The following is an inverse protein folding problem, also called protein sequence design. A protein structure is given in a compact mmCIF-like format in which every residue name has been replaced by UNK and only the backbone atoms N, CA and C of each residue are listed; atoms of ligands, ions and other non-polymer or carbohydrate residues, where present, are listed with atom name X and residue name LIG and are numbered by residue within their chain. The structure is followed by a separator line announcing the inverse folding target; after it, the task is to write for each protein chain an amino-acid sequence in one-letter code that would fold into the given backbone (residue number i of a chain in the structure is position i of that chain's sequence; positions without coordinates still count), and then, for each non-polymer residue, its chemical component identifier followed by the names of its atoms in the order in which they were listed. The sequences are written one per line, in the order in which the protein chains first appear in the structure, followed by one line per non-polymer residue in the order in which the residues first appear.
data_IF_141954017616
#
_entry.id   IF_141954017616
#
_cell.length_a   1.000
_cell.length_b   1.000
_cell.length_c   1.000
_cell.angle_alpha   90.00
_cell.angle_beta   90.00
_cell.angle_gamma   90.00
#
_symmetry.space_group_name_H-M   'P 1'
#
loop_
_entity.id
_entity.type
_entity.pdbx_description
1 polymer ?
#
# COMPACT_ATOMS: atom_id res chain seq x y z
N UNK A 1 0.61 -5.34 1.31
CA UNK A 1 2.18 -5.93 0.96
C UNK A 1 2.02 -6.20 -1.36
N UNK A 2 2.56 -4.71 -1.26
CA UNK A 2 2.87 -4.65 -2.44
C UNK A 2 3.67 -5.64 -2.88
N UNK A 3 3.27 -6.19 -4.07
CA UNK A 3 3.98 -6.88 -5.31
C UNK A 3 4.91 -6.07 -5.65
N UNK A 4 6.30 -5.58 -5.41
CA UNK A 4 7.41 -5.25 -6.41
C UNK A 4 7.31 -6.04 -7.62
N UNK A 5 6.67 -5.62 -8.66
CA UNK A 5 7.55 -5.92 -9.56
C UNK A 5 8.53 -6.12 -10.01
N UNK A 6 9.38 -7.72 -9.56
CA UNK A 6 11.15 -7.70 -9.73
C UNK A 6 10.74 -8.25 -11.25
N UNK A 7 11.43 -7.32 -12.00
CA UNK A 7 11.59 -7.74 -13.40
C UNK A 7 13.13 -8.89 -13.50
N UNK A 8 12.51 -10.12 -13.63
CA UNK A 8 13.31 -11.10 -13.08
C UNK A 8 13.69 -11.88 -14.83
N UNK A 9 14.83 -11.54 -15.43
CA UNK A 9 15.11 -12.06 -17.09
C UNK A 9 14.74 -13.53 -16.94
N UNK A 10 14.25 -13.73 -17.98
CA UNK A 10 14.24 -15.26 -18.43
C UNK A 10 14.31 -15.06 -19.85
N UNK A 11 15.17 -15.59 -20.67
CA UNK A 11 15.28 -15.72 -22.77
C UNK A 11 13.90 -16.72 -23.03
N UNK A 12 13.23 -16.42 -23.43
CA UNK A 12 12.32 -17.18 -24.45
C UNK A 12 11.79 -16.29 -25.67
N UNK A 13 12.19 -16.89 -26.56
CA UNK A 13 11.88 -16.16 -27.83
C UNK A 13 10.10 -16.69 -27.83
N UNK A 14 9.27 -15.58 -27.91
CA UNK A 14 7.74 -15.65 -28.40
C UNK A 14 6.59 -14.19 -28.38
N UNK A 15 6.60 -13.91 -29.62
CA UNK A 15 5.52 -12.59 -29.32
C UNK A 15 4.12 -13.08 -29.11
N UNK A 16 3.69 -12.72 -27.96
CA UNK A 16 3.04 -12.44 -27.84
C UNK A 16 2.33 -11.20 -26.21
N UNK A 17 1.86 -10.19 -27.22
CA UNK A 17 1.77 -9.09 -25.69
C UNK A 17 0.85 -9.58 -24.58
N UNK A 18 1.75 -9.56 -23.95
CA UNK A 18 1.02 -9.87 -22.38
C UNK A 18 0.34 -8.82 -22.25
N UNK A 19 -0.90 -9.00 -21.92
CA UNK A 19 -1.62 -7.84 -20.90
C UNK A 19 -1.69 -8.00 -19.54
N UNK A 20 -0.73 -6.98 -18.98
CA UNK A 20 -0.78 -7.08 -17.46
C UNK A 20 -1.97 -7.02 -17.11
N UNK A 21 -2.37 -7.69 -16.27
CA UNK A 21 -3.99 -7.56 -15.56
C UNK A 21 -3.98 -6.42 -14.59
N UNK A 22 -5.24 -5.91 -14.59
CA UNK A 22 -5.70 -4.51 -13.92
C UNK A 22 -5.50 -4.85 -12.58
N UNK A 23 -5.36 -3.96 -11.71
CA UNK A 23 -5.66 -3.59 -10.39
C UNK A 23 -6.87 -4.60 -10.29
N UNK A 24 -8.18 -4.61 -10.87
CA UNK A 24 -9.35 -4.53 -10.09
C UNK A 24 -9.65 -6.43 -10.52
N UNK A 25 -9.02 -7.03 -12.15
CA UNK A 25 -8.81 -8.12 -11.82
C UNK A 25 -7.55 -8.90 -10.92
N UNK A 26 -6.89 -8.14 -10.03
CA UNK A 26 -6.23 -8.75 -8.91
C UNK A 26 -6.84 -8.37 -7.47
N UNK A 27 -7.99 -7.94 -7.53
CA UNK A 27 -8.78 -8.03 -6.59
C UNK A 27 -8.61 -6.40 -5.56
N UNK A 28 -8.05 -5.45 -6.23
CA UNK A 28 -7.70 -4.43 -5.75
C UNK A 28 -8.14 -3.12 -6.59
N UNK A 29 -9.05 -2.29 -5.13
CA UNK A 29 -10.02 -0.90 -5.88
C UNK A 29 -9.09 0.26 -5.41
N UNK A 30 -8.91 0.87 -6.16
CA UNK A 30 -8.66 2.09 -6.64
C UNK A 30 -9.48 2.94 -5.72
N UNK A 31 -8.96 3.82 -4.58
CA UNK A 31 -9.54 4.94 -4.14
C UNK A 31 -8.97 6.27 -4.02
N UNK A 32 -9.78 7.00 -4.86
CA UNK A 32 -9.61 7.89 -5.27
C UNK A 32 -10.47 9.25 -4.62
N UNK A 33 -10.12 10.49 -4.54
CA UNK A 33 -11.03 11.69 -4.14
C UNK A 33 -12.59 11.86 -4.54
N UNK A 34 -12.66 11.21 -5.40
CA UNK A 34 -14.60 10.84 -6.04
C UNK A 34 -15.36 9.66 -5.58
N UNK A 35 -14.59 8.37 -4.96
CA UNK A 35 -15.05 7.21 -4.91
C UNK A 35 -14.65 7.43 -3.39
N UNK A 36 -13.82 8.09 -2.69
CA UNK A 36 -13.30 7.91 -1.12
C UNK A 36 -14.98 7.42 -0.32
N UNK A 37 -15.76 8.40 -0.43
CA UNK A 37 -16.84 8.14 0.36
C UNK A 37 -17.63 6.61 0.31
N UNK A 38 -18.05 6.51 -0.85
CA UNK A 38 -18.33 5.64 -1.53
C UNK A 38 -17.93 3.96 -0.67
N UNK A 39 -16.01 3.83 -0.76
CA UNK A 39 -15.51 2.46 -0.91
C UNK A 39 -15.13 2.29 1.28
N UNK A 40 -15.63 3.74 2.02
CA UNK A 40 -15.26 3.71 2.96
C UNK A 40 -17.19 3.04 3.62
N UNK A 41 -18.00 3.06 3.09
CA UNK A 41 -19.23 2.75 3.26
C UNK A 41 -18.96 1.47 3.47
N UNK A 42 -18.25 0.76 2.53
CA UNK A 42 -18.29 -0.42 2.17
C UNK A 42 -17.76 -1.32 3.09
N UNK A 43 -16.00 -0.50 3.54
CA UNK A 43 -15.30 -0.61 4.42
C UNK A 43 -15.86 -0.69 5.72
N UNK A 44 -17.09 0.12 5.91
CA UNK A 44 -17.97 0.02 7.47
C UNK A 44 -18.64 -1.24 7.87
N UNK A 45 -18.96 -2.29 6.33
CA UNK A 45 -19.75 -3.31 6.62
C UNK A 45 -18.35 -4.32 6.47
N UNK A 46 -17.67 -4.49 5.90
CA UNK A 46 -16.42 -5.57 6.13
C UNK A 46 -15.89 -5.77 7.24
N UNK A 47 -15.60 -4.27 7.49
CA UNK A 47 -14.90 -4.30 9.16
C UNK A 47 -15.10 -5.42 10.41
N UNK A 48 -16.73 -5.33 10.38
CA UNK A 48 -17.47 -5.87 11.13
C UNK A 48 -17.44 -7.09 11.41
N UNK A 49 -17.17 -8.09 9.81
CA UNK A 49 -16.82 -9.24 9.92
C UNK A 49 -15.55 -9.65 9.75
N UNK A 50 -14.35 -8.79 8.69
CA UNK A 50 -13.16 -8.87 8.69
C UNK A 50 -12.24 -7.88 9.47
N UNK A 51 -11.85 -8.32 10.37
CA UNK A 51 -11.37 -7.14 11.63
C UNK A 51 -9.51 -6.69 11.94
N UNK A 52 -9.19 -8.40 11.11
CA UNK A 52 -7.53 -7.87 10.68
C UNK A 52 -7.22 -7.38 9.69
N UNK A 53 -6.57 -6.34 9.52
CA UNK A 53 -6.20 -5.37 8.54
C UNK A 53 -4.66 -5.64 8.20
N UNK A 54 -4.20 -6.03 6.92
CA UNK A 54 -3.04 -5.71 6.74
C UNK A 54 -2.77 -4.41 6.10
N UNK A 55 -1.79 -3.70 6.31
CA UNK A 55 -1.70 -2.19 5.86
C UNK A 55 -0.20 -2.39 5.15
N UNK A 56 0.05 -1.35 4.09
CA UNK A 56 0.95 -1.03 2.84
C UNK A 56 0.84 0.63 3.07
N UNK A 57 2.34 0.88 2.99
CA UNK A 57 2.12 2.72 2.37
C UNK A 57 3.27 2.89 1.79
N UNK A 58 2.95 3.73 0.82
CA UNK A 58 4.31 4.31 -0.39
C UNK A 58 4.58 5.98 -0.60
N UNK A 59 5.23 6.22 -0.11
CA UNK A 59 6.31 7.47 0.53
C UNK A 59 7.02 7.98 -0.51
N UNK A 60 7.58 9.04 -0.91
CA UNK A 60 8.66 9.77 -1.90
C UNK A 60 9.63 9.32 -1.32
N UNK A 61 10.07 8.23 -1.13
CA UNK A 61 11.62 7.99 -0.88
C UNK A 61 12.10 9.01 0.53
N UNK A 62 13.82 8.26 0.84
CA UNK A 62 14.27 9.25 2.42
C UNK A 62 14.53 10.63 2.04
N UNK A 63 14.44 11.68 2.36
CA UNK A 63 14.98 12.87 1.66
C UNK A 63 15.87 13.93 2.93
N UNK A 64 16.01 13.14 4.05
CA UNK A 64 17.00 14.04 5.21
C UNK A 64 17.64 12.56 6.13
N UNK A 65 18.16 12.91 6.46
CA UNK A 65 19.30 12.35 7.75
C UNK A 65 19.56 12.92 8.78
N UNK A 66 18.74 12.53 10.19
CA UNK A 66 19.03 12.99 11.47
C UNK A 66 20.48 13.64 11.89
N UNK A 67 20.85 15.10 12.16
CA UNK A 67 22.10 15.69 12.39
C UNK A 67 22.26 15.65 14.01
N UNK A 68 23.07 14.45 14.58
CA UNK A 68 23.20 14.61 16.16
C UNK A 68 23.81 13.35 16.91
N UNK A 69 24.31 13.44 18.20
CA UNK A 69 24.59 11.98 18.91
C UNK A 69 23.08 11.12 19.27
N UNK A 70 23.04 10.04 18.55
CA UNK A 70 22.17 8.93 19.06
C UNK A 70 22.89 7.59 20.34
N UNK A 71 22.52 7.67 21.37
CA UNK A 71 22.24 7.15 22.09
C UNK A 71 22.60 5.73 21.74
N UNK A 72 22.10 5.06 20.45
CA UNK A 72 21.69 3.50 20.26
C UNK A 72 21.28 3.65 18.70
N UNK A 73 21.57 2.86 17.66
CA UNK A 73 21.22 2.48 16.49
C UNK A 73 19.73 2.14 16.49
N UNK A 74 19.24 2.23 17.31
CA UNK A 74 17.55 1.84 17.46
C UNK A 74 17.14 3.05 17.85
N UNK A 75 17.56 4.35 18.39
CA UNK A 75 17.24 5.65 18.14
C UNK A 75 17.38 6.38 17.15
N UNK A 76 18.90 6.34 16.31
CA UNK A 76 18.61 6.74 15.57
C UNK A 76 18.08 6.42 13.92
N UNK A 77 17.39 5.07 13.84
CA UNK A 77 16.70 4.42 12.96
C UNK A 77 15.19 4.98 13.62
N UNK A 78 14.74 5.25 14.57
CA UNK A 78 13.73 6.52 14.59
C UNK A 78 14.11 7.60 14.22
N UNK A 79 14.97 7.85 14.89
CA UNK A 79 14.61 9.59 14.12
C UNK A 79 15.17 9.24 13.09
N UNK A 80 15.53 8.47 11.97
CA UNK A 80 15.37 8.65 10.63
C UNK A 80 13.82 8.16 9.88
N UNK A 81 13.24 7.53 10.27
CA UNK A 81 11.87 7.58 10.31
C UNK A 81 11.13 8.40 10.50
N UNK A 82 11.04 9.23 11.79
CA UNK A 82 10.04 10.07 12.16
C UNK A 82 10.28 11.94 11.27
N UNK A 83 12.15 12.29 11.06
CA UNK A 83 12.09 13.38 10.12
C UNK A 83 11.40 12.64 8.88
N UNK A 84 11.86 12.16 8.41
CA UNK A 84 11.09 11.31 6.90
C UNK A 84 9.78 11.87 6.74
N UNK A 85 8.89 11.03 7.73
CA UNK A 85 7.62 11.04 8.26
C UNK A 85 6.82 12.57 8.25
N UNK A 86 7.65 13.03 8.70
CA UNK A 86 7.21 14.20 9.18
C UNK A 86 7.26 15.38 8.22
N UNK A 87 8.30 14.66 7.25
CA UNK A 87 8.79 16.10 5.74
C UNK A 87 7.85 15.16 4.64
N UNK A 88 7.45 14.14 4.75
CA UNK A 88 6.70 13.66 3.43
C UNK A 88 5.39 13.16 3.54
N UNK A 89 4.97 13.85 2.57
CA UNK A 89 3.88 13.64 1.99
C UNK A 89 3.25 11.82 1.34
N UNK A 90 2.23 11.39 1.65
CA UNK A 90 2.01 9.66 2.06
C UNK A 90 1.26 10.06 0.53
N UNK A 91 1.72 9.21 -0.43
CA UNK A 91 1.74 8.66 -1.88
C UNK A 91 0.68 8.06 -1.69
N UNK A 92 0.82 6.72 -1.39
CA UNK A 92 -0.76 5.70 -1.21
C UNK A 92 -0.74 4.89 0.01
N UNK A 93 -1.71 4.46 0.52
CA UNK A 93 -2.28 3.30 1.29
C UNK A 93 -2.74 2.29 0.59
N UNK A 94 -2.43 1.18 1.18
CA UNK A 94 -2.92 -0.32 0.68
C UNK A 94 -3.58 -0.97 2.08
N UNK A 95 -4.74 -1.38 2.03
CA UNK A 95 -5.71 -1.95 2.99
C UNK A 95 -6.10 -3.09 2.63
N UNK A 96 -6.04 -4.20 3.29
CA UNK A 96 -6.27 -5.89 3.37
C UNK A 96 -6.71 -6.03 4.17
N UNK A 97 -8.34 -6.66 3.91
CA UNK A 97 -9.17 -6.95 5.57
C UNK A 97 -9.36 -8.46 5.15
N UNK A 98 -9.03 -8.97 6.46
CA UNK A 98 -8.67 -10.66 6.98
C UNK A 98 -9.78 -10.95 8.07
N UNK A 99 -10.55 -12.09 8.12
CA UNK A 99 -11.21 -12.62 9.22
C UNK A 99 -10.33 -13.16 10.28
N UNK A 100 -10.30 -13.78 11.17
CA UNK A 100 -9.72 -14.33 12.60
C UNK A 100 -8.59 -15.77 11.78
N UNK A 101 -9.11 -16.47 10.49
CA UNK A 101 -8.32 -17.57 9.74
C UNK A 101 -7.60 -17.07 9.08
N UNK A 102 -7.68 -15.80 8.58
CA UNK A 102 -6.71 -15.49 7.40
C UNK A 102 -7.59 -15.00 6.16
N UNK A 103 -8.54 -15.54 5.97
CA UNK A 103 -9.80 -15.42 5.00
C UNK A 103 -10.33 -13.81 4.31
N UNK A 104 -9.75 -13.65 2.96
CA UNK A 104 -10.50 -12.37 2.46
C UNK A 104 -11.43 -12.35 2.45
N UNK A 105 -12.67 -11.26 2.62
CA UNK A 105 -14.05 -11.18 1.87
C UNK A 105 -14.42 -11.64 0.87
N UNK A 106 -15.49 -12.30 0.42
CA UNK A 106 -15.84 -13.03 -1.13
C UNK A 106 -16.30 -11.55 -1.64
N UNK A 107 -15.82 -11.84 -3.19
CA UNK A 107 -16.37 -10.86 -3.75
C UNK A 107 -15.55 -10.10 -5.22
N UNK A 108 -15.69 -9.25 -5.35
CA UNK A 108 -14.73 -8.72 -6.96
C UNK A 108 -13.32 -7.88 -6.28
N UNK A 109 -13.45 -7.72 -5.03
CA UNK A 109 -11.98 -7.02 -3.82
C UNK A 109 -12.22 -7.05 -3.15
N UNK A 110 -10.96 -7.38 -2.62
CA UNK A 110 -10.61 -7.46 -0.75
C UNK A 110 -9.36 -6.43 -0.38
N UNK A 111 -8.73 -5.75 -1.21
CA UNK A 111 -8.33 -4.58 -1.07
C UNK A 111 -8.39 -3.16 -1.61
N UNK A 112 -7.88 -2.35 -0.36
CA UNK A 112 -7.91 -0.59 -1.03
C UNK A 112 -6.88 -0.08 -1.32
N UNK A 113 -6.68 0.24 -2.20
CA UNK A 113 -5.71 1.10 -2.81
C UNK A 113 -6.01 2.88 -2.37
N UNK A 114 -5.90 3.28 -1.61
CA UNK A 114 -6.07 5.18 -1.65
C UNK A 114 -5.01 5.45 -2.05
N UNK A 115 -4.96 6.35 -2.99
CA UNK A 115 -4.44 7.24 -3.63
C UNK A 115 -4.55 8.28 -3.10
N UNK A 116 -3.75 9.21 -2.88
CA UNK A 116 -3.70 10.66 -2.51
C UNK A 116 -3.14 11.74 -3.16
N UNK A 117 -3.73 13.08 -3.22
CA UNK A 117 -3.20 14.04 -4.15
C UNK A 117 -1.61 14.71 -3.47
N UNK A 118 -1.15 13.92 -4.37
CA UNK A 118 0.21 14.46 -4.27
C UNK A 118 1.12 15.91 -5.25
N UNK A 119 1.94 16.39 -5.18
CA UNK A 119 2.44 17.53 -5.96
C UNK A 119 3.73 17.66 -5.16
N UNK A 120 4.68 17.39 -6.37
CA UNK A 120 6.02 18.12 -5.76
C UNK A 120 6.64 19.68 -5.60
#
# INVERSE_FOLDING_TARGET
MVRKSVGGGINSIGKGGANMPTNEECGIRDVWGYNLEEEFRTIRQVVQQYQYIAMDTEFPGVVARPIGEFRTSADYQYQLLRCNVDLLRIIQLGLTFLDESGNTPGGSYTTWQFNFKFNL
#
